data_IF_936373172375
#
_entry.id   IF_936373172375
#
_cell.length_a   1.000
_cell.length_b   1.000
_cell.length_c   1.000
_cell.angle_alpha   90.00
_cell.angle_beta   90.00
_cell.angle_gamma   90.00
#
_symmetry.space_group_name_H-M   'P 1'
#
loop_
_entity.id
_entity.type
_entity.pdbx_description
1 polymer ?
#
# COMPACT_ATOMS: atom_id res chain seq x y z
N UNK A 1 8.40 35.48 -33.15
CA UNK A 1 8.87 34.41 -32.58
C UNK A 1 9.46 34.37 -30.97
N UNK A 2 8.65 33.77 -29.75
CA UNK A 2 9.26 34.70 -28.52
C UNK A 2 9.15 33.20 -27.76
N UNK A 3 10.05 32.23 -27.52
CA UNK A 3 10.21 31.09 -26.71
C UNK A 3 10.38 31.75 -25.57
N UNK A 4 9.17 31.19 -24.62
CA UNK A 4 9.13 31.75 -22.80
C UNK A 4 9.59 30.05 -22.50
N UNK A 5 10.92 29.93 -22.24
CA UNK A 5 11.11 29.18 -21.01
C UNK A 5 10.44 28.79 -19.65
N UNK A 6 9.66 28.00 -19.72
CA UNK A 6 9.13 27.70 -17.72
C UNK A 6 10.35 27.19 -17.31
N UNK A 7 10.47 27.63 -16.34
CA UNK A 7 11.44 27.03 -15.27
C UNK A 7 10.62 25.61 -14.40
N UNK A 8 11.47 24.38 -14.61
CA UNK A 8 10.43 23.29 -14.03
C UNK A 8 11.31 23.76 -12.62
N UNK A 9 10.59 23.51 -11.43
CA UNK A 9 10.99 23.76 -10.06
C UNK A 9 11.73 22.32 -9.69
N UNK A 10 12.71 22.10 -9.68
CA UNK A 10 13.76 21.14 -9.02
C UNK A 10 13.05 19.96 -8.20
N UNK A 11 11.92 19.27 -8.51
CA UNK A 11 11.78 18.52 -7.35
C UNK A 11 13.18 17.92 -6.71
N UNK A 12 13.25 18.42 -5.80
CA UNK A 12 14.47 17.60 -4.57
C UNK A 12 13.80 15.75 -4.64
N UNK A 13 14.21 15.37 -5.24
CA UNK A 13 14.17 13.71 -4.56
C UNK A 13 14.46 13.74 -3.55
N UNK A 14 13.86 14.00 -2.14
CA UNK A 14 14.14 13.45 -1.21
C UNK A 14 13.40 11.93 -0.87
N UNK A 15 14.80 11.19 -1.09
CA UNK A 15 13.86 9.88 -0.98
C UNK A 15 13.36 9.25 0.66
N UNK A 16 12.66 9.33 1.10
CA UNK A 16 12.06 9.48 2.40
C UNK A 16 11.75 7.45 3.00
N UNK A 17 12.81 6.61 1.92
CA UNK A 17 12.94 5.26 2.09
C UNK A 17 14.00 5.24 2.92
N UNK A 18 14.66 6.33 3.43
CA UNK A 18 15.98 5.74 4.25
C UNK A 18 16.49 5.84 5.92
N UNK A 19 15.34 6.30 6.32
CA UNK A 19 15.24 6.59 7.57
C UNK A 19 13.59 5.86 8.67
N UNK A 20 14.46 4.42 7.95
CA UNK A 20 13.72 3.26 9.07
C UNK A 20 14.39 2.06 9.36
N UNK A 21 15.77 2.84 8.96
CA UNK A 21 16.79 1.04 10.18
C UNK A 21 17.46 1.61 11.12
N UNK A 22 16.71 2.22 11.93
CA UNK A 22 17.24 1.86 13.72
C UNK A 22 16.35 2.04 14.47
N UNK A 23 15.99 1.23 14.67
CA UNK A 23 15.97 0.57 16.79
C UNK A 23 15.32 -0.85 16.32
N UNK A 24 16.24 -1.41 17.34
CA UNK A 24 16.04 -2.96 17.73
C UNK A 24 15.05 -3.04 18.22
N UNK A 25 13.83 -3.04 18.06
CA UNK A 25 12.86 -3.36 19.14
C UNK A 25 12.08 -4.65 18.24
N UNK A 26 12.90 -6.08 18.82
CA UNK A 26 11.57 -7.37 18.43
C UNK A 26 10.76 -7.53 19.27
N UNK A 27 9.93 -6.71 18.73
CA UNK A 27 8.79 -6.96 19.04
C UNK A 27 7.03 -6.25 18.07
N UNK A 28 6.57 -7.85 17.12
CA UNK A 28 5.30 -7.12 16.31
C UNK A 28 5.62 -7.04 15.18
N UNK A 29 5.37 -7.61 13.81
CA UNK A 29 5.41 -7.65 12.77
C UNK A 29 4.80 -6.74 11.84
N UNK A 30 5.29 -5.91 11.40
CA UNK A 30 4.46 -4.98 10.52
C UNK A 30 3.53 -5.59 10.00
N UNK A 31 1.99 -4.73 10.19
CA UNK A 31 0.75 -5.35 9.33
C UNK A 31 0.87 -5.74 7.42
N UNK A 32 1.90 -5.68 6.90
CA UNK A 32 2.48 -5.20 5.74
C UNK A 32 3.28 -6.53 5.41
N UNK A 33 3.88 -7.27 6.40
CA UNK A 33 4.35 -8.31 6.58
C UNK A 33 4.02 -10.04 6.55
N UNK A 34 2.93 -9.83 7.29
CA UNK A 34 2.59 -11.00 7.49
C UNK A 34 0.93 -11.58 6.75
N UNK A 35 0.19 -10.57 6.42
CA UNK A 35 -0.30 -11.40 4.96
C UNK A 35 0.02 -10.93 3.52
N UNK A 36 1.13 -10.62 3.27
CA UNK A 36 1.55 -10.43 2.12
C UNK A 36 0.86 -11.16 0.47
N UNK A 37 0.14 -12.40 0.72
CA UNK A 37 -0.11 -12.93 -0.18
C UNK A 37 -1.53 -12.11 -0.79
N UNK A 38 -2.70 -12.13 0.83
CA UNK A 38 -3.70 -11.69 0.64
C UNK A 38 -3.53 -10.29 0.02
N UNK A 39 -2.81 -9.55 0.67
CA UNK A 39 -2.42 -8.14 0.17
C UNK A 39 -2.72 -8.13 -1.44
N UNK A 40 -1.06 -9.06 -1.67
CA UNK A 40 -1.42 -9.03 -3.32
C UNK A 40 -2.51 -9.25 -3.99
N UNK A 41 -3.24 -10.27 -3.52
CA UNK A 41 -4.26 -11.09 -4.31
C UNK A 41 -5.34 -9.32 -4.26
N UNK A 42 -5.51 -8.81 -3.30
CA UNK A 42 -6.54 -7.94 -2.83
C UNK A 42 -5.85 -6.55 -3.93
N UNK A 43 -4.99 -6.42 -3.99
CA UNK A 43 -3.98 -5.14 -5.01
C UNK A 43 -4.51 -5.60 -6.34
N UNK A 44 -3.91 -6.67 -6.65
CA UNK A 44 -4.39 -6.69 -8.03
C UNK A 44 -6.09 -7.26 -8.43
N UNK A 45 -6.81 -7.63 -7.35
CA UNK A 45 -7.89 -7.38 -7.98
C UNK A 45 -7.98 -5.74 -7.97
N UNK A 46 -8.01 -5.26 -7.08
CA UNK A 46 -8.61 -3.62 -7.09
C UNK A 46 -7.89 -2.69 -8.63
N UNK A 47 -6.80 -3.39 -8.96
CA UNK A 47 -5.60 -2.58 -10.14
C UNK A 47 -6.47 -3.15 -11.36
N UNK A 48 -7.09 -4.64 -11.51
CA UNK A 48 -7.77 -5.50 -12.41
C UNK A 48 -9.20 -5.39 -12.84
N UNK A 49 -9.49 -5.17 -11.64
CA UNK A 49 -11.20 -5.09 -11.36
C UNK A 49 -11.70 -3.81 -12.69
N UNK A 50 -12.66 -4.62 -13.60
CA UNK A 50 -13.21 -3.25 -14.78
C UNK A 50 -14.84 -3.31 -14.25
N UNK A 51 -15.16 -3.35 -12.94
CA UNK A 51 -16.31 -3.07 -12.13
C UNK A 51 -16.41 -1.21 -11.97
N UNK A 52 -17.80 -1.20 -11.67
CA UNK A 52 -18.04 0.60 -11.54
C UNK A 52 -17.56 0.63 -10.20
N UNK A 53 -17.78 -0.29 -9.27
CA UNK A 53 -17.17 -0.35 -7.77
C UNK A 53 -16.00 -1.96 -7.56
N UNK A 54 -14.58 -1.57 -8.28
CA UNK A 54 -13.61 -2.21 -7.68
C UNK A 54 -13.90 -3.11 -6.24
N UNK A 55 -14.05 -2.28 -4.84
CA UNK A 55 -14.06 -2.49 -3.61
C UNK A 55 -15.41 -3.18 -3.67
N UNK A 56 -16.34 -3.72 -4.08
CA UNK A 56 -17.39 -4.40 -3.72
C UNK A 56 -17.40 -5.43 -4.84
N UNK A 57 -16.91 -5.42 -5.48
CA UNK A 57 -15.89 -6.70 -6.79
C UNK A 57 -15.31 -7.65 -5.78
N UNK A 58 -14.29 -6.91 -4.90
CA UNK A 58 -12.81 -7.70 -4.26
C UNK A 58 -13.45 -7.90 -2.83
N UNK A 59 -14.72 -7.72 -2.62
CA UNK A 59 -15.15 -7.39 -1.08
C UNK A 59 -14.60 -8.64 -0.64
N UNK A 60 -14.35 -10.09 -1.45
CA UNK A 60 -13.84 -11.13 -1.32
C UNK A 60 -12.85 -11.40 -0.44
N UNK A 61 -11.74 -10.64 -1.15
CA UNK A 61 -10.48 -10.46 -1.36
C UNK A 61 -9.77 -9.48 0.11
N UNK A 62 -10.98 -8.55 0.13
CA UNK A 62 -10.79 -7.22 0.99
C UNK A 62 -10.97 -8.56 2.62
N UNK A 63 -11.88 -8.97 2.36
CA UNK A 63 -12.17 -9.85 3.79
C UNK A 63 -11.21 -11.06 4.18
N UNK A 64 -10.70 -11.81 3.15
CA UNK A 64 -9.19 -12.65 3.71
C UNK A 64 -8.35 -12.15 4.20
N UNK A 65 -7.65 -10.67 3.38
CA UNK A 65 -7.04 -9.78 3.90
C UNK A 65 -7.48 -9.56 5.94
N UNK A 66 -8.72 -8.58 6.34
CA UNK A 66 -8.86 -8.54 6.95
C UNK A 66 -8.96 -9.74 8.40
N UNK A 67 -9.31 -10.77 7.81
CA UNK A 67 -9.36 -11.72 8.38
C UNK A 67 -7.84 -12.61 8.65
N UNK A 68 -6.81 -12.66 8.01
CA UNK A 68 -5.84 -12.42 8.07
C UNK A 68 -4.48 -11.98 9.07
N UNK A 69 -5.25 -10.75 9.21
CA UNK A 69 -4.92 -9.39 10.05
C UNK A 69 -5.39 -9.83 11.09
N UNK A 70 -6.53 -9.46 11.43
CA UNK A 70 -7.39 -9.97 12.73
C UNK A 70 -6.73 -11.22 13.71
N UNK A 71 -6.04 -12.37 12.63
CA UNK A 71 -5.21 -13.67 13.29
C UNK A 71 -4.09 -13.11 14.15
N UNK A 72 -3.47 -12.05 13.49
CA UNK A 72 -2.46 -11.08 14.03
C UNK A 72 -2.61 -10.35 15.24
N UNK A 73 -3.74 -10.18 15.06
CA UNK A 73 -4.34 -8.75 16.36
C UNK A 73 -4.38 -7.66 15.85
N UNK A 74 -4.42 -7.89 14.45
CA UNK A 74 -4.68 -5.90 13.83
C UNK A 74 -6.01 -6.11 13.00
N UNK A 75 -7.15 -5.00 13.70
CA UNK A 75 -8.34 -5.05 13.33
C UNK A 75 -8.36 -4.05 12.50
N UNK A 76 -8.62 -3.91 11.31
CA UNK A 76 -9.30 -3.07 10.09
C UNK A 76 -10.17 -2.82 9.85
N UNK A 77 -10.16 -1.08 9.94
CA UNK A 77 -12.11 -0.77 9.73
C UNK A 77 -12.35 -1.14 8.61
#
# INVERSE_FOLDING_TARGET
>A
MASKSISMPTATSANLGADLKTSTEASKPKPCCVCKEEKATRDECMLFSNAKDPQKDCATTIDKYKSCMAGFGFNLP
#
